data_IF_362453590607
#
_entry.id   IF_362453590607
#
_cell.length_a   1.000
_cell.length_b   1.000
_cell.length_c   1.000
_cell.angle_alpha   90.00
_cell.angle_beta   90.00
_cell.angle_gamma   90.00
#
_symmetry.space_group_name_H-M   'P 1'
#
loop_
_entity.id
_entity.type
_entity.pdbx_description
1 polymer ?
#
# COMPACT_ATOMS: atom_id res chain seq x y z
N UNK A 1 -0.96 -23.11 1.16
CA UNK A 1 -0.25 -21.99 0.81
C UNK A 1 -0.77 -21.13 -0.50
N UNK A 2 -1.02 -19.32 -0.45
CA UNK A 2 -1.85 -18.68 -1.53
C UNK A 2 -0.75 -18.52 -2.33
N UNK A 3 -0.94 -17.97 -3.79
CA UNK A 3 -0.19 -17.47 -4.46
C UNK A 3 0.47 -16.71 -4.17
N UNK A 4 0.51 -15.46 -3.73
CA UNK A 4 0.41 -14.44 -2.83
C UNK A 4 1.44 -14.36 -2.27
N UNK A 5 1.21 -15.06 -0.75
CA UNK A 5 2.38 -15.53 0.04
C UNK A 5 3.77 -16.23 -0.46
N UNK A 6 3.25 -17.23 -1.58
CA UNK A 6 4.37 -17.78 -2.47
C UNK A 6 5.54 -16.40 -3.13
N UNK A 7 4.69 -15.99 -3.29
CA UNK A 7 5.84 -14.41 -4.07
C UNK A 7 6.71 -13.55 -3.18
N UNK A 8 6.20 -13.52 -1.94
CA UNK A 8 7.18 -13.02 -0.76
C UNK A 8 7.89 -14.19 -0.08
N UNK A 9 7.46 -15.35 -0.17
CA UNK A 9 8.04 -16.57 1.33
C UNK A 9 9.92 -16.17 0.31
N UNK A 10 10.50 -16.20 -0.43
CA UNK A 10 12.11 -16.56 -0.32
C UNK A 10 12.46 -15.00 0.50
N UNK A 11 11.92 -13.89 0.16
CA UNK A 11 11.96 -12.55 1.40
C UNK A 11 12.17 -12.77 2.72
N UNK A 12 10.61 -13.41 2.87
CA UNK A 12 10.55 -13.46 4.16
C UNK A 12 10.58 -14.83 5.13
N UNK A 13 11.49 -15.86 4.33
CA UNK A 13 12.01 -16.91 5.03
C UNK A 13 13.85 -16.22 4.85
N UNK A 14 13.90 -15.30 4.18
CA UNK A 14 15.35 -14.81 4.55
C UNK A 14 15.55 -14.06 5.64
N UNK A 15 14.50 -13.55 5.57
CA UNK A 15 14.15 -12.29 6.75
C UNK A 15 14.39 -13.36 7.88
N UNK A 16 13.65 -14.03 8.23
CA UNK A 16 13.51 -14.94 9.19
C UNK A 16 14.79 -15.69 9.36
N UNK A 17 15.52 -16.16 8.66
CA UNK A 17 17.25 -16.70 8.57
C UNK A 17 17.91 -15.82 9.29
N UNK A 18 17.99 -14.36 9.12
CA UNK A 18 18.56 -13.48 9.55
C UNK A 18 18.34 -12.95 10.81
N UNK A 19 17.16 -12.99 11.69
CA UNK A 19 16.54 -12.92 13.01
C UNK A 19 16.56 -14.10 13.68
N UNK A 20 16.42 -14.73 13.66
CA UNK A 20 15.88 -16.24 14.27
C UNK A 20 16.92 -17.53 14.07
N UNK A 21 16.86 -18.73 15.36
CA UNK A 21 17.52 -19.75 14.61
C UNK A 21 17.01 -20.51 13.82
N UNK A 22 17.52 -21.36 13.28
CA UNK A 22 17.00 -22.03 11.74
C UNK A 22 15.37 -22.71 12.32
N UNK A 23 15.42 -23.34 13.67
CA UNK A 23 14.15 -23.86 14.14
C UNK A 23 13.43 -22.87 14.74
N UNK A 24 13.19 -21.92 15.14
CA UNK A 24 12.56 -20.80 15.07
C UNK A 24 11.74 -20.24 13.98
N UNK A 25 12.91 -19.93 13.23
CA UNK A 25 12.34 -19.47 11.77
C UNK A 25 11.46 -20.34 10.75
N UNK A 26 11.50 -21.55 11.04
CA UNK A 26 10.99 -23.12 10.57
C UNK A 26 9.66 -22.57 11.35
N UNK A 27 9.66 -22.67 13.03
CA UNK A 27 8.34 -22.25 13.29
C UNK A 27 7.43 -21.21 12.72
N UNK A 28 8.00 -19.95 13.06
CA UNK A 28 7.49 -18.98 12.68
C UNK A 28 6.63 -18.56 10.84
N UNK A 29 8.07 -19.36 10.57
CA UNK A 29 6.89 -19.76 8.92
C UNK A 29 6.13 -20.62 8.67
N UNK A 30 5.99 -21.89 9.51
CA UNK A 30 4.41 -22.40 9.53
C UNK A 30 3.81 -21.53 9.72
N UNK A 31 3.98 -20.68 11.43
CA UNK A 31 2.87 -20.07 11.77
C UNK A 31 2.32 -19.12 10.74
N UNK A 32 2.73 -18.36 10.00
CA UNK A 32 2.66 -17.21 8.82
C UNK A 32 2.01 -18.22 7.69
N UNK A 33 2.04 -19.05 7.42
CA UNK A 33 1.19 -20.18 6.44
C UNK A 33 0.00 -20.67 7.12
N UNK A 34 -0.22 -20.84 8.21
CA UNK A 34 -1.24 -21.21 8.98
C UNK A 34 -2.44 -19.92 9.25
N UNK A 35 -1.81 -18.88 9.34
CA UNK A 35 -2.53 -17.83 9.38
C UNK A 35 -3.37 -16.95 8.04
N UNK A 36 -2.09 -17.16 7.21
CA UNK A 36 -2.18 -16.71 5.58
C UNK A 36 -3.77 -17.36 5.36
N UNK A 37 -3.48 -18.80 5.62
CA UNK A 37 -4.49 -19.96 5.12
C UNK A 37 -6.05 -19.83 6.08
N UNK A 38 -5.33 -19.38 7.08
CA UNK A 38 -7.07 -19.04 8.29
C UNK A 38 -7.95 -17.74 7.60
N UNK A 39 -6.92 -16.99 7.91
CA UNK A 39 -7.87 -15.43 7.33
C UNK A 39 -8.25 -15.73 5.90
N UNK A 40 -7.78 -16.41 4.58
CA UNK A 40 -8.38 -16.38 3.35
C UNK A 40 -9.60 -17.78 3.63
N UNK A 41 -9.64 -18.83 4.46
CA UNK A 41 -10.54 -19.29 4.89
C UNK A 41 -11.79 -18.80 5.82
N UNK A 42 -11.70 -18.28 6.66
CA UNK A 42 -12.92 -17.34 7.55
C UNK A 42 -12.89 -16.12 6.88
N UNK A 43 -11.77 -15.34 6.41
CA UNK A 43 -12.98 -13.57 5.73
C UNK A 43 -13.02 -13.87 4.08
N UNK A 44 -12.65 -14.92 3.89
CA UNK A 44 -12.36 -14.86 1.86
C UNK A 44 -11.50 -14.38 1.63
N UNK A 45 -11.67 -14.06 0.55
CA UNK A 45 -10.90 -14.32 -0.79
C UNK A 45 -11.87 -12.62 -1.95
N UNK A 46 -12.63 -12.17 -1.47
CA UNK A 46 -13.37 -11.37 -1.97
C UNK A 46 -13.69 -11.62 -3.66
N UNK A 47 -13.86 -12.69 -3.99
CA UNK A 47 -14.34 -13.27 -5.45
C UNK A 47 -12.97 -13.85 -5.69
N UNK A 48 -11.58 -13.68 -5.51
CA UNK A 48 -10.69 -14.65 -5.88
C UNK A 48 -9.93 -13.41 -7.37
N UNK A 49 -10.07 -14.62 -7.99
CA UNK A 49 -9.18 -14.13 -9.48
C UNK A 49 -10.77 -13.24 -10.59
N UNK A 50 -12.20 -13.27 -10.16
CA UNK A 50 -12.99 -12.44 -10.56
C UNK A 50 -13.16 -10.74 -10.34
N UNK A 51 -12.32 -10.77 -9.06
CA UNK A 51 -12.44 -9.56 -8.70
C UNK A 51 -11.16 -8.74 -8.61
N UNK A 52 -10.88 -7.95 -9.60
CA UNK A 52 -9.49 -7.40 -9.87
C UNK A 52 -8.63 -6.96 -8.76
N UNK A 53 -9.47 -6.39 -7.59
CA UNK A 53 -8.99 -6.15 -5.98
C UNK A 53 -8.34 -7.08 -5.52
N UNK A 54 -9.32 -7.60 -5.12
CA UNK A 54 -8.64 -9.30 -4.46
C UNK A 54 -7.67 -9.53 -3.97
N UNK A 55 -6.88 -8.98 -5.39
CA UNK A 55 -5.49 -9.43 -4.97
C UNK A 55 -4.80 -8.45 -3.63
N UNK A 56 -5.21 -7.42 -3.87
CA UNK A 56 -4.60 -6.56 -2.09
C UNK A 56 -4.98 -6.91 -1.08
N UNK A 57 -5.96 -7.67 -1.21
CA UNK A 57 -6.37 -8.03 0.02
C UNK A 57 -5.74 -9.50 0.64
N UNK A 58 -5.31 -10.22 -0.38
CA UNK A 58 -4.69 -11.47 -0.31
C UNK A 58 -2.96 -11.26 -0.22
N UNK A 59 -2.55 -10.45 -0.54
CA UNK A 59 -1.42 -9.86 -0.36
C UNK A 59 -1.23 -8.87 1.51
N UNK A 60 -2.26 -8.44 1.61
CA UNK A 60 -2.82 -8.03 2.92
C UNK A 60 -2.45 -8.89 3.68
N UNK A 61 -2.76 -10.07 3.72
CA UNK A 61 -3.33 -11.27 4.71
C UNK A 61 -2.12 -11.70 5.11
N UNK A 62 -1.03 -12.04 3.95
CA UNK A 62 0.48 -12.78 3.67
C UNK A 62 1.24 -11.74 4.60
N UNK A 63 1.20 -10.17 4.51
CA UNK A 63 1.65 -9.14 4.97
C UNK A 63 1.36 -9.25 6.94
N UNK A 64 0.29 -9.39 7.24
CA UNK A 64 -0.59 -9.28 8.71
C UNK A 64 -0.03 -10.76 9.23
N UNK A 65 -0.24 -11.70 8.33
CA UNK A 65 0.28 -13.11 8.83
C UNK A 65 1.69 -13.08 9.29
N UNK A 66 2.28 -12.60 8.65
CA UNK A 66 4.02 -12.47 9.01
C UNK A 66 4.23 -11.50 9.97
N UNK A 67 3.53 -10.10 10.05
CA UNK A 67 3.81 -9.29 11.06
C UNK A 67 3.00 -9.94 12.26
N UNK A 68 2.25 -10.87 12.57
CA UNK A 68 2.00 -11.15 13.45
C UNK A 68 3.22 -12.70 14.31
N UNK A 69 3.24 -13.19 13.10
CA UNK A 69 4.30 -15.10 13.15
C UNK A 69 5.47 -14.01 14.00
N UNK A 70 6.03 -13.09 13.44
CA UNK A 70 7.03 -12.37 14.23
C UNK A 70 6.61 -11.51 15.47
N UNK A 71 5.59 -11.70 16.13
CA UNK A 71 5.51 -10.82 17.32
C UNK A 71 5.62 -9.69 16.90
N UNK A 72 5.13 -8.97 15.84
CA UNK A 72 4.77 -7.40 15.61
C UNK A 72 6.44 -6.61 15.62
N UNK A 73 7.34 -7.51 15.37
CA UNK A 73 8.93 -7.19 15.51
C UNK A 73 9.52 -6.55 13.92
N UNK A 74 8.44 -6.74 12.91
CA UNK A 74 9.01 -6.01 11.58
C UNK A 74 8.57 -4.85 11.52
N UNK A 75 9.61 -4.00 10.79
CA UNK A 75 10.11 -2.75 10.44
C UNK A 75 9.27 -2.16 9.26
N UNK A 76 9.10 -1.29 8.85
CA UNK A 76 9.08 -0.55 7.40
C UNK A 76 9.64 -0.51 6.81
N UNK A 77 11.22 -0.73 7.27
CA UNK A 77 12.44 -0.94 6.90
C UNK A 77 12.29 -2.25 5.58
N UNK A 78 11.70 -3.57 6.77
CA UNK A 78 12.11 -4.77 6.51
C UNK A 78 11.33 -5.18 5.39
N UNK A 79 9.31 -4.60 5.82
CA UNK A 79 8.50 -4.49 4.89
C UNK A 79 8.96 -4.01 3.30
N UNK A 80 9.86 -2.79 3.28
CA UNK A 80 10.69 -1.95 1.88
C UNK A 80 11.37 -3.33 1.75
N UNK A 81 12.66 -3.52 2.43
CA UNK A 81 13.27 -4.34 1.68
C UNK A 81 12.32 -6.04 1.16
N UNK A 82 11.46 -6.54 1.63
CA UNK A 82 10.89 -7.39 1.13
C UNK A 82 10.42 -7.48 -0.26
N UNK A 83 9.55 -5.88 -0.11
CA UNK A 83 9.02 -5.34 -1.57
C UNK A 83 10.12 -5.40 -2.40
N UNK A 84 11.42 -4.71 -2.58
CA UNK A 84 12.33 -4.77 -3.32
C UNK A 84 12.77 -6.26 -3.45
N UNK A 85 12.96 -7.20 -2.90
CA UNK A 85 12.86 -8.19 -2.82
C UNK A 85 12.15 -8.93 -3.84
N UNK A 86 11.10 -9.16 -3.46
CA UNK A 86 10.02 -10.03 -4.26
C UNK A 86 9.41 -8.86 -5.83
N UNK A 87 9.07 -7.79 -5.46
CA UNK A 87 8.60 -7.10 -6.49
C UNK A 87 9.34 -5.92 -7.40
N UNK A 88 10.61 -6.48 -6.65
CA UNK A 88 11.89 -5.65 -7.76
C UNK A 88 11.98 -5.60 -8.84
N UNK A 89 11.49 -6.64 -9.95
CA UNK A 89 11.47 -6.38 -11.27
C UNK A 89 10.20 -5.95 -12.20
N UNK A 90 9.17 -6.46 -11.52
CA UNK A 90 7.79 -5.32 -11.63
C UNK A 90 8.04 -3.71 -11.66
N UNK A 91 8.44 -3.47 -10.07
CA UNK A 91 8.42 -1.91 -10.02
C UNK A 91 9.79 -1.75 -11.41
N UNK A 92 10.82 -2.40 -11.75
CA UNK A 92 11.42 -1.84 -13.24
C UNK A 92 11.05 -1.76 -14.43
N UNK A 93 9.68 -2.74 -14.29
CA UNK A 93 9.50 -2.75 -15.11
C UNK A 93 8.24 -1.52 -15.51
N UNK A 94 7.58 -1.24 -14.19
CA UNK A 94 7.12 0.41 -14.38
C UNK A 94 7.68 1.01 -14.25
N UNK A 95 8.78 1.64 -14.33
CA UNK A 95 9.80 2.59 -14.23
C UNK A 95 10.04 3.06 -16.13
N UNK A 96 9.47 1.95 -16.63
CA UNK A 96 9.82 2.19 -18.21
C UNK A 96 8.52 2.67 -18.86
N UNK A 97 7.23 2.81 -17.80
CA UNK A 97 5.79 4.02 -17.95
C UNK A 97 6.51 5.05 -17.48
N UNK A 98 5.67 6.24 -18.42
CA UNK A 98 5.88 8.05 -17.94
C UNK A 98 4.60 8.50 -17.98
N UNK A 99 4.27 8.51 -16.29
CA UNK A 99 2.50 8.93 -16.19
C UNK A 99 2.71 10.19 -16.56
N UNK A 100 3.59 11.45 -16.84
CA UNK A 100 3.41 12.49 -17.33
C UNK A 100 3.24 12.76 -18.25
N UNK A 101 3.38 11.83 -19.43
CA UNK A 101 2.99 11.69 -20.87
C UNK A 101 1.82 10.86 -21.10
N UNK A 102 1.86 9.62 -20.30
CA UNK A 102 0.69 8.91 -20.75
C UNK A 102 -0.66 10.04 -20.32
N UNK A 103 -0.89 10.34 -19.06
CA UNK A 103 -2.07 11.09 -18.39
C UNK A 103 -2.46 12.44 -18.92
N UNK A 104 -1.39 12.89 -20.08
CA UNK A 104 -1.99 13.76 -21.10
C UNK A 104 -2.64 13.47 -22.15
N UNK A 105 -2.80 12.53 -22.46
CA UNK A 105 -3.27 11.67 -23.74
C UNK A 105 -5.24 11.18 -23.27
N UNK A 106 -5.77 11.95 -23.84
CA UNK A 106 -7.43 11.78 -22.69
C UNK A 106 -8.02 10.58 -23.59
N UNK A 107 -7.57 10.07 -24.34
CA UNK A 107 -8.05 8.22 -24.57
C UNK A 107 -7.09 7.38 -23.78
N UNK A 108 -6.14 7.65 -22.99
CA UNK A 108 -5.67 6.72 -22.02
C UNK A 108 -6.45 6.79 -21.16
N UNK A 109 -6.66 8.51 -20.58
CA UNK A 109 -7.34 8.72 -19.27
C UNK A 109 -8.77 8.16 -19.00
N UNK A 110 -9.71 8.22 -20.13
CA UNK A 110 -10.70 7.80 -20.31
C UNK A 110 -11.08 6.22 -20.78
N UNK A 111 -10.13 5.27 -20.83
CA UNK A 111 -9.48 3.67 -21.07
C UNK A 111 -9.75 3.68 -19.28
N UNK A 112 -8.97 4.24 -18.80
CA UNK A 112 -8.72 4.17 -16.76
C UNK A 112 -9.71 4.90 -16.72
N UNK A 113 -10.73 5.49 -16.40
CA UNK A 113 -11.94 5.77 -15.94
C UNK A 113 -12.96 4.55 -16.57
N UNK A 114 -13.33 4.29 -17.77
CA UNK A 114 -13.61 3.09 -18.08
C UNK A 114 -13.41 1.93 -17.63
N UNK A 115 -12.09 1.51 -17.03
CA UNK A 115 -12.30 0.67 -16.32
C UNK A 115 -12.23 0.60 -14.98
N UNK A 116 -11.78 1.63 -14.05
CA UNK A 116 -12.79 1.89 -12.82
C UNK A 116 -14.01 1.91 -12.66
N UNK A 117 -14.60 2.64 -13.83
CA UNK A 117 -16.38 2.65 -13.79
C UNK A 117 -16.88 1.06 -14.28
N UNK A 118 -16.30 0.11 -14.65
CA UNK A 118 -16.86 -1.10 -14.87
C UNK A 118 -16.67 -1.45 -13.83
N UNK A 119 -15.01 -1.87 -13.05
CA UNK A 119 -15.08 -1.91 -11.56
C UNK A 119 -16.24 -1.54 -10.42
N UNK A 120 -16.18 -0.45 -10.53
CA UNK A 120 -17.16 -0.03 -9.18
C UNK A 120 -18.68 -0.44 -9.74
N UNK A 121 -19.32 -0.59 -11.08
CA UNK A 121 -20.85 -1.65 -11.68
C UNK A 121 -20.57 -2.74 -11.16
N UNK A 122 -19.76 -3.30 -11.16
CA UNK A 122 -19.48 -4.79 -10.52
C UNK A 122 -19.42 -4.84 -8.92
N UNK A 123 -18.37 -4.30 -8.51
CA UNK A 123 -18.51 -3.84 -6.92
C UNK A 123 -19.94 -3.84 -6.33
N UNK A 124 -20.99 -2.71 -7.17
CA UNK A 124 -22.12 -2.81 -6.64
C UNK A 124 -22.95 -4.06 -6.67
N UNK A 125 -22.86 -4.11 -7.80
CA UNK A 125 -23.41 -5.94 -8.06
C UNK A 125 -22.97 -6.81 -7.14
N UNK A 126 -21.89 -7.08 -6.56
CA UNK A 126 -21.71 -8.24 -6.37
C UNK A 126 -21.25 -8.17 -4.82
N UNK A 127 -21.19 -6.74 -3.97
CA UNK A 127 -21.17 -6.54 -2.87
C UNK A 127 -22.41 -7.27 -2.04
N UNK A 128 -21.45 -7.97 -0.84
CA UNK A 128 -22.07 -8.27 0.17
C UNK A 128 -22.57 -10.10 0.18
N UNK A 129 -22.35 -10.22 -1.60
CA UNK A 129 -22.07 -11.69 -1.97
C UNK A 129 -20.23 -12.03 -2.51
N UNK A 130 -20.51 -12.78 -3.39
CA UNK A 130 -19.22 -13.29 -4.10
C UNK A 130 -17.89 -12.11 -3.70
N UNK A 131 -18.03 -10.79 -3.37
CA UNK A 131 -16.73 -10.04 -3.51
C UNK A 131 -17.13 -9.43 -1.92
N UNK A 132 -17.63 -9.83 -1.24
CA UNK A 132 -18.09 -9.62 0.52
C UNK A 132 -18.13 -7.86 0.34
N UNK A 133 -17.17 -7.69 1.26
CA UNK A 133 -16.58 -5.77 1.78
C UNK A 133 -16.00 -5.27 1.00
N UNK A 134 -16.14 -5.91 -0.60
CA UNK A 134 -14.81 -5.07 -1.33
C UNK A 134 -15.17 -3.58 -1.22
N UNK A 135 -14.16 -3.06 -2.03
CA UNK A 135 -14.01 -1.54 -1.88
C UNK A 135 -14.93 -0.96 -2.65
N UNK A 136 -15.49 0.18 -2.23
CA UNK A 136 -16.61 0.92 -2.77
C UNK A 136 -15.66 2.19 -3.51
N UNK A 137 -15.72 2.31 -4.60
CA UNK A 137 -14.95 3.75 -5.43
C UNK A 137 -16.10 4.78 -6.05
N UNK A 138 -15.66 5.83 -5.73
CA UNK A 138 -16.16 7.22 -6.67
C UNK A 138 -15.64 7.44 -7.45
N UNK A 139 -15.76 8.22 -8.76
CA UNK A 139 -15.07 8.63 -9.90
C UNK A 139 -14.46 10.31 -9.44
N UNK A 140 -14.07 10.69 -9.50
CA UNK A 140 -13.43 12.30 -9.86
C UNK A 140 -14.15 13.09 -8.80
N UNK A 141 -15.08 12.78 -7.84
CA UNK A 141 -15.68 13.67 -6.95
C UNK A 141 -15.47 15.03 -6.74
N UNK A 142 -14.51 15.39 -7.01
CA UNK A 142 -13.89 16.61 -6.59
C UNK A 142 -13.64 17.48 -7.93
N UNK A 143 -13.93 16.81 -8.80
CA UNK A 143 -13.88 17.03 -10.48
C UNK A 143 -12.33 17.85 -10.59
N UNK A 144 -11.14 16.92 -10.20
CA UNK A 144 -9.95 17.27 -11.09
C UNK A 144 -9.84 17.41 -12.37
N UNK A 145 -9.52 18.28 -12.95
CA UNK A 145 -9.73 18.62 -14.66
C UNK A 145 -7.90 18.03 -14.97
N UNK A 146 -7.35 17.40 -14.55
CA UNK A 146 -6.37 16.19 -14.96
C UNK A 146 -5.87 15.31 -13.95
N UNK A 147 -5.23 14.41 -14.38
CA UNK A 147 -4.89 13.26 -13.60
C UNK A 147 -6.04 12.19 -13.75
N UNK A 148 -5.89 11.05 -12.48
CA UNK A 148 -7.06 10.34 -12.30
C UNK A 148 -6.95 10.44 -11.00
N UNK A 149 -8.27 10.78 -10.47
CA UNK A 149 -8.83 10.94 -9.41
C UNK A 149 -9.71 9.79 -9.35
N UNK A 150 -9.99 9.51 -8.28
CA UNK A 150 -10.46 8.41 -6.97
C UNK A 150 -11.11 9.04 -5.65
N UNK A 151 -12.27 7.85 -4.73
CA UNK A 151 -12.27 7.76 -3.60
C UNK A 151 -12.54 6.42 -3.57
N UNK A 152 -12.09 5.92 -2.28
CA UNK A 152 -12.44 5.00 -1.71
C UNK A 152 -13.52 5.21 -0.19
N UNK A 153 -14.47 4.82 -0.30
CA UNK A 153 -15.83 5.00 1.03
C UNK A 153 -15.45 3.97 1.60
N UNK A 154 -14.81 2.43 1.43
CA UNK A 154 -14.65 1.28 2.47
C UNK A 154 -13.69 1.19 1.55
N UNK A 155 -12.73 0.24 2.57
CA UNK A 155 -11.55 -0.70 2.46
C UNK A 155 -11.79 -1.79 3.85
N UNK A 156 -11.76 -3.00 2.64
CA UNK A 156 -11.69 -4.15 3.32
C UNK A 156 -10.61 -4.49 4.04
N UNK A 157 -9.08 -4.08 3.96
CA UNK A 157 -7.75 -4.04 4.13
C UNK A 157 -8.26 -3.16 5.88
N UNK A 158 -8.50 -2.00 5.74
CA UNK A 158 -8.96 -0.97 7.36
C UNK A 158 -9.95 -2.01 8.28
N UNK A 159 -10.85 -2.32 7.88
CA UNK A 159 -11.97 -3.61 8.49
C UNK A 159 -11.07 -4.61 8.76
N UNK A 160 -10.58 -5.33 8.25
CA UNK A 160 -10.08 -6.28 8.48
C UNK A 160 -8.70 -5.98 9.70
N UNK A 161 -7.90 -4.89 9.49
CA UNK A 161 -6.88 -4.81 10.22
C UNK A 161 -7.45 -4.30 11.43
N UNK A 162 -8.88 -3.37 11.36
CA UNK A 162 -9.29 -2.89 13.18
C UNK A 162 -9.78 -3.71 13.66
N UNK A 163 -10.58 -4.94 13.66
CA UNK A 163 -10.67 -6.36 14.06
C UNK A 163 -10.21 -7.16 14.46
N UNK A 164 -8.67 -7.02 13.37
CA UNK A 164 -7.69 -8.56 14.01
C UNK A 164 -6.75 -7.54 14.81
N UNK A 165 -6.60 -6.05 15.24
CA UNK A 165 -5.59 -5.07 15.71
C UNK A 165 -4.53 -5.18 15.17
N UNK A 166 -4.42 -5.05 13.72
CA UNK A 166 -3.45 -4.77 12.90
C UNK A 166 -3.16 -2.98 12.28
N UNK A 167 -4.35 -2.23 13.21
CA UNK A 167 -4.13 -0.86 12.58
C UNK A 167 -3.25 0.06 12.43
N UNK A 168 -2.54 -0.70 13.31
CA UNK A 168 -0.76 -0.07 13.24
C UNK A 168 0.45 -0.17 12.37
N UNK A 169 -0.47 -1.44 11.65
CA UNK A 169 0.64 -1.87 10.42
C UNK A 169 -0.02 -1.20 9.52
N UNK A 170 -0.96 -0.88 9.38
CA UNK A 170 -2.02 -0.84 7.87
C UNK A 170 -1.32 -0.15 7.61
N UNK A 171 -0.83 1.55 7.69
CA UNK A 171 -0.65 2.47 7.12
C UNK A 171 0.62 2.51 6.19
N UNK A 172 1.81 1.17 6.96
CA UNK A 172 3.18 0.74 6.28
C UNK A 172 2.66 0.08 4.99
N UNK A 173 1.53 -0.65 4.87
CA UNK A 173 0.76 -1.18 3.46
C UNK A 173 0.35 -0.25 2.90
N UNK A 174 -0.35 1.19 3.32
CA UNK A 174 -1.15 1.96 2.39
C UNK A 174 0.17 2.54 1.63
N UNK A 175 1.33 2.91 2.19
CA UNK A 175 2.67 3.62 1.50
C UNK A 175 3.04 2.62 0.06
N UNK A 176 2.97 1.82 -0.22
CA UNK A 176 3.17 1.11 -1.38
C UNK A 176 2.31 1.79 -2.26
N UNK A 177 1.24 2.28 -2.08
CA UNK A 177 0.52 3.08 -3.59
C UNK A 177 1.24 4.15 -3.81
N UNK A 178 2.23 4.88 -2.76
CA UNK A 178 2.82 6.09 -3.45
C UNK A 178 4.35 5.35 -3.64
N UNK A 179 4.61 4.42 -3.43
CA UNK A 179 6.22 3.58 -3.89
C UNK A 179 5.69 3.33 -6.10
N UNK A 180 4.42 2.68 -5.84
CA UNK A 180 4.22 2.07 -6.96
C UNK A 180 3.77 2.92 -7.94
N UNK A 181 3.30 4.69 -7.70
CA UNK A 181 2.65 5.34 -8.52
C UNK A 181 4.36 6.24 -8.77
N UNK A 182 5.00 6.45 -8.02
CA UNK A 182 6.28 7.10 -8.00
C UNK A 182 7.29 5.86 -8.91
N UNK A 183 7.29 4.83 -9.41
CA UNK A 183 7.89 4.12 -10.09
C UNK A 183 7.51 4.36 -11.21
N UNK A 184 6.42 4.63 -11.89
CA UNK A 184 6.05 5.30 -13.03
C UNK A 184 5.86 6.39 -13.44
N UNK A 185 6.89 7.27 -12.37
CA UNK A 185 6.98 8.84 -12.99
C UNK A 185 5.57 9.57 -12.56
N UNK A 186 4.70 8.58 -11.35
CA UNK A 186 3.88 9.18 -11.22
C UNK A 186 4.04 9.87 -9.78
N UNK A 187 2.79 10.77 -8.81
CA UNK A 187 2.56 11.26 -7.80
C UNK A 187 1.24 11.18 -7.18
N UNK A 188 1.33 10.33 -6.36
CA UNK A 188 -0.25 10.17 -5.79
C UNK A 188 -0.09 11.06 -3.91
N UNK A 189 -1.64 12.51 -4.79
CA UNK A 189 -1.86 13.12 -3.99
C UNK A 189 -3.20 12.68 -2.92
N UNK A 190 -2.66 12.35 -1.56
CA UNK A 190 -3.47 11.86 -0.72
C UNK A 190 -3.92 12.17 0.53
N UNK A 191 -5.15 13.02 0.70
CA UNK A 191 -5.41 13.93 1.83
C UNK A 191 -5.84 12.95 3.04
N UNK A 192 -6.58 12.05 2.96
CA UNK A 192 -7.97 11.08 3.45
C UNK A 192 -7.41 9.79 3.58
N UNK A 193 -7.51 9.03 4.60
CA UNK A 193 -7.23 7.79 4.87
C UNK A 193 -8.04 7.08 5.20
N UNK A 194 -8.30 5.45 5.20
CA UNK A 194 -9.61 5.45 6.29
C UNK A 194 -8.86 4.97 7.20
N UNK A 195 -7.48 4.23 7.20
CA UNK A 195 -6.56 3.64 8.24
C UNK A 195 -6.53 4.88 8.98
N UNK A 196 -6.52 5.92 8.33
CA UNK A 196 -6.11 7.37 9.13
C UNK A 196 -7.50 7.92 10.21
N UNK A 197 -8.51 7.39 10.25
CA UNK A 197 -10.09 7.72 10.60
C UNK A 197 -10.54 8.68 9.50
N UNK A 198 -10.67 9.01 8.82
CA UNK A 198 -10.88 9.24 7.84
C UNK A 198 -12.53 8.78 7.50
N UNK A 199 -13.24 9.50 6.62
CA UNK A 199 -14.77 8.97 6.77
C UNK A 199 -13.92 8.23 4.92
N UNK A 200 -13.45 8.43 4.19
CA UNK A 200 -12.99 7.76 3.28
C UNK A 200 -11.17 8.03 2.47
N UNK A 201 -10.88 6.93 1.76
CA UNK A 201 -9.43 7.29 1.21
C UNK A 201 -9.87 8.51 -0.30
N UNK A 202 -8.78 9.41 -0.18
CA UNK A 202 -8.86 10.08 -1.67
C UNK A 202 -7.33 9.44 -1.93
N UNK A 203 -7.78 9.42 -3.59
CA UNK A 203 -6.74 9.85 -4.47
C UNK A 203 -6.91 10.09 -6.00
N UNK A 204 -5.80 11.03 -5.74
CA UNK A 204 -5.46 11.86 -6.87
C UNK A 204 -4.22 11.59 -7.92
N UNK A 205 -3.97 11.10 -8.74
CA UNK A 205 -2.14 10.15 -9.75
C UNK A 205 -2.69 11.19 -10.52
N UNK A 206 -1.14 12.09 -10.82
CA UNK A 206 -1.06 12.97 -11.33
C UNK A 206 1.09 12.45 -11.86
N UNK A 207 1.70 12.83 -13.05
CA UNK A 207 2.67 12.95 -14.02
C UNK A 207 3.37 13.73 -12.44
N UNK A 208 4.54 13.14 -12.04
CA UNK A 208 5.50 13.51 -10.69
C UNK A 208 5.94 14.92 -10.97
N UNK A 209 6.01 15.84 -12.84
CA UNK A 209 6.65 16.82 -12.83
C UNK A 209 5.10 17.71 -13.25
N UNK A 210 4.03 17.44 -13.18
CA UNK A 210 2.69 18.44 -13.11
C UNK A 210 2.77 19.20 -11.70
N UNK A 211 2.39 20.29 -11.76
CA UNK A 211 2.95 21.77 -10.76
C UNK A 211 2.06 21.79 -9.37
N UNK A 212 0.89 20.45 -10.05
CA UNK A 212 0.27 20.59 -8.37
C UNK A 212 0.99 18.91 -7.36
N UNK A 213 1.67 18.31 -8.21
CA UNK A 213 2.74 17.31 -8.07
C UNK A 213 3.37 17.87 -7.23
N UNK A 214 4.41 18.64 -7.72
CA UNK A 214 5.23 19.67 -7.02
C UNK A 214 4.89 20.15 -5.88
N UNK A 215 3.64 20.83 -6.06
CA UNK A 215 3.52 21.81 -4.77
C UNK A 215 2.74 20.88 -3.47
N UNK A 216 2.56 19.70 -3.95
CA UNK A 216 2.06 18.46 -2.67
C UNK A 216 3.28 17.98 -2.00
N UNK A 217 4.33 19.07 -1.78
CA UNK A 217 5.89 18.78 -1.28
C UNK A 217 5.43 17.86 0.13
N UNK A 218 4.75 16.66 0.22
CA UNK A 218 4.26 15.44 1.21
C UNK A 218 4.15 16.43 2.46
N UNK A 219 4.07 17.32 2.75
CA UNK A 219 3.04 17.96 4.42
C UNK A 219 2.26 17.62 4.34
N UNK A 220 0.78 17.42 3.27
CA UNK A 220 -0.42 17.11 3.21
C UNK A 220 -0.39 15.58 3.26
N UNK A 221 0.79 14.82 2.95
CA UNK A 221 0.88 13.29 3.02
C UNK A 221 1.08 12.82 4.59
N UNK A 222 2.16 13.66 4.74
CA UNK A 222 2.41 13.67 6.52
C UNK A 222 1.38 13.63 7.24
N UNK A 223 0.91 14.51 7.09
CA UNK A 223 -0.30 14.57 7.69
C UNK A 223 -1.29 13.74 7.60
N UNK A 224 -1.48 12.69 6.79
CA UNK A 224 -2.78 11.79 6.79
C UNK A 224 -2.12 10.69 7.62
N UNK A 225 -0.75 10.68 7.84
CA UNK A 225 -0.07 9.55 8.67
C UNK A 225 -0.07 9.95 9.82
N UNK A 226 0.22 11.06 9.99
CA UNK A 226 0.78 11.61 11.91
C UNK A 226 -0.48 11.60 12.73
N UNK A 227 -1.71 12.09 12.04
CA UNK A 227 -3.10 12.42 12.79
C UNK A 227 -3.57 11.57 13.44
N UNK A 228 -3.25 10.35 12.90
CA UNK A 228 -3.62 9.35 13.34
C UNK A 228 -3.21 8.14 14.41
N UNK A 229 -2.02 7.64 14.62
CA UNK A 229 -1.61 7.85 15.75
C UNK A 229 -0.31 8.10 15.83
N UNK A 230 0.67 8.20 17.10
CA UNK A 230 2.12 8.11 16.71
C UNK A 230 2.56 7.05 16.48
N UNK A 231 2.83 7.03 14.83
CA UNK A 231 3.81 5.86 14.76
C UNK A 231 4.97 6.10 15.13
N UNK A 232 6.14 5.51 15.72
CA UNK A 232 7.22 5.71 15.77
C UNK A 232 7.61 6.45 14.85
N UNK A 233 8.75 7.13 15.20
CA UNK A 233 9.49 8.19 14.00
C UNK A 233 10.02 7.41 13.21
N UNK A 234 10.84 6.12 13.62
CA UNK A 234 11.49 5.76 12.51
C UNK A 234 10.15 4.38 11.82
N UNK A 235 9.56 4.51 11.64
CA UNK A 235 8.23 4.06 10.67
C UNK A 235 7.37 4.76 10.33
N UNK A 236 7.59 6.26 10.18
CA UNK A 236 6.68 6.96 9.56
C UNK A 236 6.82 7.34 8.28
N UNK A 237 6.39 7.06 7.29
CA UNK A 237 6.82 7.94 6.19
C UNK A 237 7.81 6.81 4.81
N UNK A 238 8.29 5.98 5.71
CA UNK A 238 9.50 5.49 5.18
C UNK A 238 9.55 5.46 3.86
N UNK A 239 8.17 4.49 2.79
CA UNK A 239 7.96 4.29 2.03
C UNK A 239 7.92 5.16 1.02
N UNK A 240 7.33 6.52 1.46
CA UNK A 240 7.36 7.82 0.92
C UNK A 240 8.64 9.19 0.59
N UNK A 241 9.36 8.66 1.61
CA UNK A 241 10.49 9.59 1.48
C UNK A 241 11.70 8.88 0.43
N UNK A 242 11.57 8.11 0.04
CA UNK A 242 12.74 7.11 -0.54
C UNK A 242 12.11 7.68 -2.21
N UNK A 243 11.21 7.86 -2.25
CA UNK A 243 10.96 8.18 -3.77
C UNK A 243 11.01 9.94 -3.93
N UNK A 244 10.10 10.76 -3.25
CA UNK A 244 10.48 12.24 -2.92
C UNK A 244 11.63 12.60 -2.27
N UNK A 245 12.23 12.21 -1.54
CA UNK A 245 13.72 13.15 -1.26
C UNK A 245 13.50 13.17 -0.14
N UNK A 246 11.72 13.73 0.76
CA UNK A 246 10.89 13.88 1.12
C UNK A 246 11.14 13.10 2.65
N UNK A 247 12.13 13.51 3.50
CA UNK A 247 11.98 13.05 5.28
C UNK A 247 11.13 13.07 5.92
N UNK A 248 10.94 12.47 6.77
CA UNK A 248 9.82 12.88 7.92
C UNK A 248 10.05 13.97 8.74
N UNK A 249 8.94 14.41 9.31
CA UNK A 249 9.56 15.64 10.41
C UNK A 249 9.27 14.30 11.66
N UNK A 250 10.41 15.00 12.52
CA UNK A 250 10.49 14.05 14.17
C UNK A 250 9.24 15.21 14.79
N UNK A 251 9.10 14.97 16.15
CA UNK A 251 7.79 15.56 17.02
C UNK A 251 8.29 16.98 17.49
N UNK A 252 9.47 17.52 16.61
CA UNK A 252 9.61 18.79 16.93
C UNK A 252 9.49 19.56 16.17
N UNK A 253 9.15 19.15 14.73
CA UNK A 253 8.77 19.63 13.23
C UNK A 253 10.64 19.90 12.78
N UNK A 254 11.32 19.12 13.25
CA UNK A 254 12.73 18.85 12.30
C UNK A 254 12.66 17.68 11.46
N UNK A 255 13.50 17.99 10.41
CA UNK A 255 13.72 16.85 9.34
C UNK A 255 14.69 15.57 10.27
N UNK A 256 13.70 14.04 9.79
CA UNK A 256 14.96 13.23 10.77
C UNK A 256 16.03 13.05 9.86
N UNK A 257 17.39 13.10 10.10
CA UNK A 257 18.54 12.79 9.61
C UNK A 257 18.39 11.62 8.56
N UNK A 258 19.42 11.53 8.15
CA UNK A 258 19.47 10.78 6.48
C UNK A 258 20.24 9.23 7.45
N UNK A 259 20.65 9.18 8.54
CA UNK A 259 21.06 8.04 9.05
C UNK A 259 20.05 6.74 9.75
N UNK A 260 18.47 7.42 9.51
CA UNK A 260 17.82 6.36 10.10
C UNK A 260 17.21 6.35 9.08
N UNK A 261 17.48 6.18 7.36
CA UNK A 261 16.81 5.43 6.56
C UNK A 261 18.57 4.52 5.60
N UNK A 262 17.69 3.39 5.12
CA UNK A 262 19.00 2.86 4.47
C UNK A 262 19.15 4.02 3.22
N UNK A 263 20.55 3.97 3.35
CA UNK A 263 21.52 4.66 2.43
C UNK A 263 21.28 4.29 0.54
N UNK A 264 20.95 3.13 0.26
CA UNK A 264 20.51 2.58 -0.74
C UNK A 264 19.43 3.26 -1.65
N UNK A 265 18.45 3.98 -0.28
CA UNK A 265 17.27 4.60 -1.00
C UNK A 265 17.23 6.38 -1.54
N UNK A 266 18.38 6.68 -0.88
CA UNK A 266 18.69 7.88 -1.56
C UNK A 266 19.91 8.18 -2.50
N UNK A 267 20.04 7.49 -3.53
CA UNK A 267 20.80 7.81 -4.78
C UNK A 267 19.75 7.35 -5.85
#
# INVERSE_FOLDING_TARGET
MDKYLKIFEPAMKKWLAEHYSPEEAKKRWERTVALDEKWIREEGDLGGGKNPMASNMLEAYAFFAFYDSVDRSFTPEDLQSMIDAAMGKSIRMLSRFDLNKLLKRRWIVKLIYGYLGSYQKKAERFRGNAWGNTWKIRLNPENHGKGIAFVYDTCPLNDFARRHGYIDFLPNLCMIDHVTCGAAHGKLIRHKTLAGGDGECNYWILGDREPEALADVGSKYRSDVQELRPIPERESGLLCAVRTGDYPLDHGGKRMKSRSYPKRWGK
#
